data_IF_426199467053
#
_entry.id   IF_426199467053
#
_cell.length_a   1.000
_cell.length_b   1.000
_cell.length_c   1.000
_cell.angle_alpha   90.00
_cell.angle_beta   90.00
_cell.angle_gamma   90.00
#
_symmetry.space_group_name_H-M   'P 1'
#
loop_
_entity.id
_entity.type
_entity.pdbx_description
1 polymer ?
#
# COMPACT_ATOMS: atom_id res chain seq x y z
N UNK A 1 3.98 8.73 -11.55
CA UNK A 1 2.40 9.19 -11.17
C UNK A 1 1.74 8.41 -10.38
N UNK A 2 0.39 8.73 -9.38
CA UNK A 2 -0.14 7.51 -8.72
C UNK A 2 -0.93 6.76 -9.74
N UNK A 3 -0.76 5.47 -9.69
CA UNK A 3 -1.90 4.68 -10.56
C UNK A 3 -2.76 4.26 -9.61
N UNK A 4 -2.67 3.71 -8.18
CA UNK A 4 -4.15 3.49 -7.44
C UNK A 4 -3.42 3.68 -6.14
N UNK A 5 -4.94 4.24 -5.17
CA UNK A 5 -4.25 3.96 -3.60
C UNK A 5 -5.57 3.08 -3.36
N UNK A 6 -5.14 2.41 -2.20
CA UNK A 6 -5.59 1.20 -1.60
C UNK A 6 -5.50 1.95 -0.01
N UNK A 7 -7.01 1.84 0.52
CA UNK A 7 -7.15 2.35 2.27
C UNK A 7 -7.59 1.26 2.71
N UNK A 8 -6.61 0.68 4.26
CA UNK A 8 -6.96 -0.22 4.61
C UNK A 8 -6.73 0.13 6.07
N UNK A 9 -7.43 -0.76 6.69
CA UNK A 9 -8.18 -0.86 7.93
C UNK A 9 -7.21 -1.21 9.03
N UNK A 10 -7.46 -1.29 10.28
CA UNK A 10 -6.28 -2.15 11.51
C UNK A 10 -6.41 -3.39 11.20
N UNK A 11 -7.53 -3.88 10.83
CA UNK A 11 -8.11 -5.51 10.42
C UNK A 11 -7.25 -6.11 9.31
N UNK A 12 -7.27 -5.65 8.54
CA UNK A 12 -6.21 -5.86 7.00
C UNK A 12 -7.24 -5.79 5.79
N UNK A 13 -8.53 -4.87 5.83
CA UNK A 13 -9.39 -5.18 5.04
C UNK A 13 -9.10 -3.80 3.91
N UNK A 14 -9.00 -3.98 2.91
CA UNK A 14 -9.00 -3.05 1.98
C UNK A 14 -10.68 -2.50 1.70
N UNK A 15 -10.64 -1.46 2.07
CA UNK A 15 -12.29 -0.92 2.04
C UNK A 15 -12.48 -0.23 0.98
N UNK A 16 -11.58 0.88 0.63
CA UNK A 16 -11.37 1.62 -0.64
C UNK A 16 -10.47 1.54 -1.58
N UNK A 17 -10.61 1.94 -2.43
CA UNK A 17 -9.52 1.78 -3.60
C UNK A 17 -9.82 3.00 -4.92
N UNK A 18 -9.14 3.23 -5.51
CA UNK A 18 -8.97 4.72 -6.23
C UNK A 18 -7.63 4.46 -7.38
N UNK A 19 -8.43 4.20 -8.47
CA UNK A 19 -7.26 4.21 -9.54
C UNK A 19 -7.76 5.24 -10.54
N UNK A 20 -6.27 5.45 -10.93
CA UNK A 20 -6.18 6.94 -12.00
C UNK A 20 -5.83 6.79 -13.46
N UNK A 21 -4.46 5.87 -13.16
CA UNK A 21 -4.15 5.70 -14.47
C UNK A 21 -4.47 4.35 -15.21
N UNK A 22 -4.59 3.43 -14.08
CA UNK A 22 -4.82 1.99 -14.65
C UNK A 22 -5.49 1.43 -13.51
N UNK A 23 -6.32 0.37 -14.00
CA UNK A 23 -6.84 -0.74 -13.01
C UNK A 23 -5.62 -1.59 -12.02
N UNK A 24 -5.09 -1.49 -11.11
CA UNK A 24 -4.35 -2.01 -10.57
C UNK A 24 -5.13 -3.44 -9.37
N UNK A 25 -4.80 -4.61 -9.52
CA UNK A 25 -5.50 -5.50 -8.81
C UNK A 25 -5.02 -5.34 -7.07
N UNK A 26 -5.60 -5.56 -6.46
CA UNK A 26 -5.79 -5.29 -4.37
C UNK A 26 -4.79 -6.43 -4.07
N UNK A 27 -4.13 -7.60 -5.42
CA UNK A 27 -3.44 -8.51 -4.69
C UNK A 27 -1.73 -7.73 -4.60
N UNK A 28 -1.67 -6.57 -5.29
CA UNK A 28 -0.53 -6.07 -4.77
C UNK A 28 -0.22 -5.35 -3.38
N UNK A 29 -1.35 -5.35 -3.26
CA UNK A 29 -1.15 -5.09 -1.37
C UNK A 29 -0.58 -6.18 -0.94
N UNK A 30 -0.78 -7.51 -1.17
CA UNK A 30 0.12 -8.42 -0.57
C UNK A 30 1.12 -8.29 -0.17
N UNK A 31 2.25 -7.96 -1.03
CA UNK A 31 3.66 -7.12 -0.33
C UNK A 31 3.65 -6.19 0.72
N UNK A 32 2.39 -5.32 0.90
CA UNK A 32 2.40 -4.73 1.74
C UNK A 32 2.14 -5.23 3.28
N UNK A 33 1.06 -6.12 3.15
CA UNK A 33 0.97 -7.21 4.22
C UNK A 33 2.18 -8.03 4.66
N UNK A 34 2.74 -8.64 3.61
CA UNK A 34 3.94 -9.39 4.16
C UNK A 34 5.07 -8.43 4.91
N UNK A 35 5.56 -7.57 4.50
CA UNK A 35 6.23 -6.60 5.32
C UNK A 35 5.92 -5.97 6.31
N UNK A 36 4.23 -5.43 6.46
CA UNK A 36 3.26 -5.24 8.14
C UNK A 36 3.83 -6.35 8.97
N UNK A 37 3.38 -7.37 8.62
CA UNK A 37 3.19 -9.18 9.49
C UNK A 37 4.43 -8.65 10.03
N UNK A 38 5.63 -8.23 9.39
CA UNK A 38 7.23 -8.54 10.45
C UNK A 38 7.53 -7.05 11.18
N UNK A 39 6.44 -5.89 10.92
CA UNK A 39 6.87 -4.67 11.80
C UNK A 39 6.22 -4.70 12.91
N UNK A 40 6.69 -4.22 14.46
CA UNK A 40 6.26 -4.48 15.77
C UNK A 40 5.44 -3.45 15.72
N UNK A 41 5.48 -2.06 15.20
CA UNK A 41 4.89 -0.94 15.09
C UNK A 41 4.59 -0.41 13.61
N UNK A 42 3.18 -0.03 13.84
CA UNK A 42 3.14 0.73 12.13
C UNK A 42 4.15 1.74 11.52
N UNK A 43 4.71 2.17 12.43
CA UNK A 43 6.18 3.18 12.01
C UNK A 43 7.03 2.70 11.76
N UNK A 44 7.47 1.15 12.07
CA UNK A 44 8.47 0.27 11.48
C UNK A 44 8.26 -0.12 10.05
N UNK A 45 6.97 0.17 9.89
CA UNK A 45 6.85 -0.15 8.41
C UNK A 45 7.45 0.40 7.28
N UNK A 46 8.53 0.02 6.05
CA UNK A 46 9.31 1.03 5.99
C UNK A 46 8.39 2.21 4.96
N UNK A 47 8.48 3.16 4.54
CA UNK A 47 7.90 3.98 3.71
C UNK A 47 7.07 3.87 2.26
N UNK A 48 8.19 3.30 1.57
CA UNK A 48 8.63 2.66 0.32
C UNK A 48 8.61 1.05 0.35
N UNK A 49 7.68 0.55 -0.27
CA UNK A 49 8.20 -1.15 -0.54
C UNK A 49 8.34 -0.95 -2.51
N UNK A 50 9.71 -1.85 -2.77
CA UNK A 50 9.64 -2.36 -3.75
C UNK A 50 9.28 -3.47 -4.64
N UNK A 51 8.32 -3.49 -5.21
CA UNK A 51 7.74 -4.83 -6.06
C UNK A 51 8.46 -4.83 -7.22
N UNK A 52 8.39 -5.92 -8.37
CA UNK A 52 8.81 -5.95 -9.85
C UNK A 52 9.10 -4.72 -10.70
N UNK A 53 7.53 -4.65 -10.17
CA UNK A 53 7.13 -3.62 -11.71
C UNK A 53 6.20 -2.15 -11.07
N UNK A 54 6.57 -1.92 -9.54
CA UNK A 54 5.69 -0.83 -9.10
C UNK A 54 6.74 -0.58 -8.01
N UNK A 55 6.57 0.36 -7.20
CA UNK A 55 6.54 0.75 -5.76
C UNK A 55 5.22 1.44 -4.95
N UNK A 56 5.26 0.42 -3.69
CA UNK A 56 4.17 1.04 -2.94
C UNK A 56 4.91 2.10 -2.02
N UNK A 57 3.88 3.02 -2.00
CA UNK A 57 4.17 4.58 -0.85
C UNK A 57 3.21 4.24 0.22
N UNK A 58 3.74 3.90 1.41
CA UNK A 58 2.69 4.14 2.23
C UNK A 58 2.78 5.18 3.23
N UNK A 59 1.70 5.48 3.85
CA UNK A 59 1.90 5.94 5.39
C UNK A 59 0.63 5.66 6.31
N UNK A 60 0.96 5.83 7.52
CA UNK A 60 0.06 5.43 8.61
C UNK A 60 -0.88 6.45 9.38
N UNK A 61 -1.78 6.97 9.41
CA UNK A 61 -2.40 8.30 10.16
C UNK A 61 -4.28 7.89 10.15
N UNK A 62 -4.51 7.99 11.34
CA UNK A 62 -5.55 7.95 12.37
C UNK A 62 -6.35 6.43 12.18
N UNK A 63 -5.31 5.22 12.76
CA UNK A 63 -5.26 3.82 12.76
C UNK A 63 -5.77 3.51 10.89
N UNK A 64 -5.48 3.76 10.00
CA UNK A 64 -5.58 3.70 8.96
C UNK A 64 -4.15 3.97 8.04
N UNK A 65 -4.17 2.40 6.94
CA UNK A 65 -2.94 2.44 5.95
C UNK A 65 -3.38 3.22 4.74
N UNK A 66 -2.60 3.97 4.02
CA UNK A 66 -2.84 4.63 2.89
C UNK A 66 -1.63 3.75 1.50
N UNK A 67 -2.21 3.08 0.98
CA UNK A 67 -1.08 2.72 0.34
C UNK A 67 -1.15 2.75 -1.23
N UNK A 68 -0.09 3.80 -2.03
CA UNK A 68 -0.37 4.24 -2.86
C UNK A 68 0.43 3.66 -3.69
N UNK A 69 0.04 3.47 -5.38
CA UNK A 69 0.94 2.07 -6.35
C UNK A 69 1.65 3.30 -7.38
N UNK A 70 3.11 3.57 -7.68
CA UNK A 70 3.41 4.22 -8.60
C UNK A 70 4.17 3.09 -9.83
N UNK A 71 4.31 3.42 -10.84
CA UNK A 71 5.82 2.92 -11.33
C UNK A 71 6.62 4.12 -11.81
N UNK A 72 7.40 3.62 -12.38
CA UNK A 72 8.99 4.12 -12.59
C UNK A 72 9.02 4.96 -13.82
N UNK A 73 7.76 4.53 -14.07
CA UNK A 73 7.48 5.56 -15.89
C UNK A 73 6.23 6.38 -15.40
#
# INVERSE_FOLDING_TARGET
MIHSLFVINNTGDVFLEKHWKSVVNKSICDYFFEVQSKASNPEDVPPVIATPHHYLINIYRNNLYFVAVVTTE
#
